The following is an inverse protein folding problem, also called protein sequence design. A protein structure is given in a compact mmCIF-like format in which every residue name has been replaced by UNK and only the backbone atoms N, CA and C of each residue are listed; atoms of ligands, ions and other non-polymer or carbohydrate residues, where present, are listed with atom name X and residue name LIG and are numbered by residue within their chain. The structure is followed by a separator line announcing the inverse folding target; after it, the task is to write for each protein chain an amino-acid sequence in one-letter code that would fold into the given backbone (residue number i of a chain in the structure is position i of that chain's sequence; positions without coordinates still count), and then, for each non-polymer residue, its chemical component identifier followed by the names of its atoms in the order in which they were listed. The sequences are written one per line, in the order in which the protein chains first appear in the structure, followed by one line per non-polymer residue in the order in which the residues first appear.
data_IF_175419092148
#
_entry.id   IF_175419092148
#
_cell.length_a   1.000
_cell.length_b   1.000
_cell.length_c   1.000
_cell.angle_alpha   90.00
_cell.angle_beta   90.00
_cell.angle_gamma   90.00
#
_symmetry.space_group_name_H-M   'P 1'
#
loop_
_entity.id
_entity.type
_entity.pdbx_description
1 polymer ?
#
# COMPACT_ATOMS: atom_id res chain seq x y z
N UNK A 1 -9.49 19.48 18.20
CA UNK A 1 -8.98 19.07 17.85
C UNK A 1 -9.33 18.37 16.70
N UNK A 2 -9.17 18.95 15.49
CA UNK A 2 -9.29 18.31 14.23
C UNK A 2 -8.98 17.20 13.87
N UNK A 3 -9.73 15.77 13.51
CA UNK A 3 -9.36 14.68 13.10
C UNK A 3 -8.70 14.85 11.60
N UNK A 4 -7.56 14.39 11.40
CA UNK A 4 -7.03 14.43 10.21
C UNK A 4 -7.85 13.29 9.33
N UNK A 5 -9.05 13.76 8.94
CA UNK A 5 -9.95 12.75 8.00
C UNK A 5 -8.81 13.01 6.22
N UNK A 6 -8.56 12.13 6.66
CA UNK A 6 -8.00 11.54 5.07
C UNK A 6 -9.04 12.17 3.82
N UNK A 7 -8.75 13.03 3.01
CA UNK A 7 -9.67 13.67 1.69
C UNK A 7 -9.61 12.12 0.85
N UNK A 8 -11.14 12.05 0.53
CA UNK A 8 -11.01 11.19 -0.26
C UNK A 8 -10.32 11.09 -1.83
N UNK A 9 -10.49 12.97 -2.45
CA UNK A 9 -9.76 13.28 -3.45
C UNK A 9 -7.88 12.80 -3.30
N UNK A 10 -7.33 12.82 -2.15
CA UNK A 10 -6.32 11.93 -2.08
C UNK A 10 -6.12 10.53 -2.52
N UNK A 11 -7.10 10.50 -1.27
CA UNK A 11 -7.13 8.79 -1.42
C UNK A 11 -7.45 7.70 -3.24
N UNK A 12 -8.32 8.64 -3.81
CA UNK A 12 -8.64 8.41 -5.61
C UNK A 12 -6.93 8.60 -6.08
N UNK A 13 -6.53 10.07 -6.07
CA UNK A 13 -5.28 9.92 -7.06
C UNK A 13 -4.06 8.89 -6.52
N UNK A 14 -3.96 8.39 -5.31
CA UNK A 14 -3.00 7.45 -5.30
C UNK A 14 -3.30 6.29 -5.60
N UNK A 15 -4.55 5.52 -5.50
CA UNK A 15 -5.51 4.83 -6.35
C UNK A 15 -5.39 4.59 -8.10
N UNK A 16 -5.39 5.96 -8.34
CA UNK A 16 -4.95 6.23 -9.74
C UNK A 16 -3.52 6.31 -10.39
N UNK A 17 -2.40 6.46 -9.37
CA UNK A 17 -1.05 6.54 -9.44
C UNK A 17 -0.84 4.83 -9.53
N UNK A 18 -1.46 3.91 -8.74
CA UNK A 18 -1.18 2.84 -8.45
C UNK A 18 -1.79 2.06 -10.18
N UNK A 19 -3.24 1.99 -10.27
CA UNK A 19 -3.07 1.81 -11.95
C UNK A 19 -2.93 1.86 -12.75
N UNK A 20 -2.00 3.65 -13.06
CA UNK A 20 -1.03 3.54 -14.06
C UNK A 20 -0.04 3.02 -13.92
N UNK A 21 0.86 2.48 -12.72
CA UNK A 21 2.00 2.33 -12.74
C UNK A 21 1.72 0.22 -12.95
N UNK A 22 0.30 -0.34 -13.12
CA UNK A 22 -0.28 -1.65 -13.21
C UNK A 22 -0.24 -1.57 -14.70
N UNK A 23 -0.56 -0.24 -15.59
CA UNK A 23 -0.98 -0.38 -16.77
C UNK A 23 0.48 -0.15 -17.44
N UNK A 24 1.48 0.30 -17.16
CA UNK A 24 2.82 0.90 -17.54
C UNK A 24 3.71 -0.67 -17.82
N UNK A 25 3.60 -1.50 -16.63
CA UNK A 25 4.10 -2.80 -16.51
C UNK A 25 3.55 -3.48 -17.42
N UNK A 26 2.19 -3.81 -17.65
CA UNK A 26 1.39 -4.64 -18.67
C UNK A 26 2.27 -4.40 -19.96
N UNK A 27 2.32 -2.95 -20.30
CA UNK A 27 2.46 -2.56 -21.99
C UNK A 27 4.03 -2.46 -22.11
N UNK A 28 4.72 -2.71 -20.64
CA UNK A 28 6.43 -2.94 -21.05
C UNK A 28 6.53 -4.20 -21.32
N UNK A 29 5.81 -5.04 -20.57
CA UNK A 29 5.90 -6.70 -20.75
C UNK A 29 5.67 -6.89 -22.60
N UNK A 30 4.36 -6.60 -23.10
CA UNK A 30 4.15 -6.97 -23.98
C UNK A 30 5.44 -5.90 -25.16
N UNK A 31 5.82 -4.96 -24.88
CA UNK A 31 7.02 -4.16 -25.95
C UNK A 31 8.20 -5.10 -25.59
N UNK A 32 8.38 -5.93 -24.33
CA UNK A 32 9.61 -6.83 -23.97
C UNK A 32 9.79 -8.14 -25.23
N UNK A 33 8.43 -8.47 -25.82
CA UNK A 33 7.98 -9.42 -26.23
C UNK A 33 8.29 -9.00 -27.41
N UNK A 34 8.56 -7.94 -28.29
CA UNK A 34 8.49 -7.65 -29.67
C UNK A 34 10.22 -7.46 -29.61
N UNK A 35 11.35 -7.34 -28.48
CA UNK A 35 12.34 -6.85 -28.69
C UNK A 35 13.39 -8.26 -28.78
N UNK A 36 13.97 -8.24 -29.74
CA UNK A 36 14.90 -9.61 -30.20
C UNK A 36 16.10 -9.34 -29.43
N UNK A 37 16.71 -8.20 -29.09
CA UNK A 37 17.52 -8.13 -28.56
C UNK A 37 17.94 -8.12 -26.64
N UNK A 38 18.51 -8.77 -26.75
CA UNK A 38 18.73 -9.31 -25.07
C UNK A 38 18.95 -8.23 -23.92
N UNK A 39 20.00 -7.17 -24.55
CA UNK A 39 20.18 -5.59 -23.84
C UNK A 39 19.12 -5.00 -23.69
N UNK A 40 18.35 -4.75 -24.56
CA UNK A 40 17.20 -4.19 -24.60
C UNK A 40 16.39 -4.97 -23.72
N UNK A 41 15.52 -6.06 -24.11
CA UNK A 41 15.64 -6.53 -23.12
C UNK A 41 15.20 -6.72 -21.55
N UNK A 42 16.58 -6.63 -21.12
CA UNK A 42 17.07 -6.47 -19.57
C UNK A 42 16.44 -5.63 -19.20
N UNK A 43 17.23 -4.13 -19.73
CA UNK A 43 16.83 -2.66 -19.86
C UNK A 43 15.28 -2.51 -19.91
N UNK A 44 14.26 -2.95 -20.34
CA UNK A 44 13.28 -3.17 -20.16
C UNK A 44 12.32 -3.84 -18.89
N UNK A 45 13.15 -4.73 -18.70
CA UNK A 45 12.62 -5.46 -16.80
C UNK A 45 13.07 -4.92 -15.93
N UNK A 46 14.30 -4.20 -16.06
CA UNK A 46 14.89 -3.62 -15.02
C UNK A 46 14.08 -2.06 -15.36
N UNK A 47 13.22 -1.60 -15.84
CA UNK A 47 11.55 -0.54 -15.52
C UNK A 47 10.68 -1.41 -15.26
N UNK A 48 10.32 -2.32 -15.54
CA UNK A 48 9.26 -3.01 -15.06
C UNK A 48 9.46 -3.11 -13.30
N UNK A 49 10.41 -3.65 -13.13
CA UNK A 49 11.49 -3.35 -11.56
C UNK A 49 10.79 -2.15 -10.88
N UNK A 50 11.16 -1.12 -11.56
CA UNK A 50 11.01 0.16 -11.23
C UNK A 50 9.70 0.35 -10.83
N UNK A 51 8.86 0.22 -11.66
CA UNK A 51 7.75 -0.04 -11.34
C UNK A 51 6.52 -0.55 -10.58
N UNK A 52 7.25 -1.30 -10.49
CA UNK A 52 6.49 -2.41 -9.45
C UNK A 52 7.34 -2.04 -8.38
N UNK A 53 8.23 -1.14 -8.12
CA UNK A 53 8.48 -0.52 -6.67
C UNK A 53 7.82 0.53 -7.02
N UNK A 54 7.33 1.37 -7.42
CA UNK A 54 6.72 2.57 -7.12
C UNK A 54 5.09 1.77 -6.93
N UNK A 55 4.32 0.46 -7.70
CA UNK A 55 3.34 -0.41 -7.04
C UNK A 55 3.31 -0.44 -5.42
N UNK A 56 4.20 -0.80 -5.71
CA UNK A 56 4.78 -1.10 -3.82
C UNK A 56 4.57 -0.30 -2.83
N UNK A 57 5.21 1.09 -2.84
CA UNK A 57 5.63 2.18 -2.38
C UNK A 57 3.97 3.18 -2.51
N UNK A 58 3.22 3.06 -3.31
CA UNK A 58 2.10 3.85 -3.29
C UNK A 58 0.97 3.05 -2.44
N UNK A 59 0.80 1.10 -2.60
CA UNK A 59 0.05 0.73 -2.16
C UNK A 59 0.26 1.04 -0.04
N UNK A 60 1.89 0.96 -0.09
CA UNK A 60 1.91 1.50 1.30
C UNK A 60 1.65 2.45 1.90
N UNK A 61 1.58 3.77 1.17
CA UNK A 61 1.08 5.38 1.38
C UNK A 61 -0.42 4.73 1.98
N UNK A 62 -1.07 3.80 0.84
CA UNK A 62 -2.42 4.27 0.60
C UNK A 62 -2.88 3.27 2.00
N UNK A 63 -2.21 2.25 2.36
CA UNK A 63 -2.30 1.70 3.43
C UNK A 63 -2.41 3.13 4.75
N UNK A 64 -1.54 3.60 5.03
CA UNK A 64 -0.86 4.54 5.76
C UNK A 64 -2.38 5.52 6.06
N UNK A 65 -2.69 6.03 4.99
CA UNK A 65 -3.75 7.10 5.11
C UNK A 65 -4.99 6.71 4.97
N UNK A 66 -5.38 5.22 4.62
CA UNK A 66 -6.50 4.86 4.75
C UNK A 66 -6.80 4.20 6.25
N UNK A 67 -6.03 3.57 7.01
CA UNK A 67 -5.69 2.88 8.48
C UNK A 67 -6.23 4.35 8.93
N UNK A 68 -7.51 3.88 9.63
CA UNK A 68 -7.94 4.88 10.93
C UNK A 68 -6.60 4.54 12.35
N UNK A 69 -5.77 5.82 12.45
CA UNK A 69 -5.18 5.05 13.84
C UNK A 69 -6.28 4.43 14.71
N UNK A 70 -5.81 3.33 14.83
CA UNK A 70 -6.73 2.12 16.21
C UNK A 70 -6.29 3.62 17.28
N UNK A 71 -6.95 4.46 18.15
CA UNK A 71 -6.96 4.52 19.34
C UNK A 71 -6.63 3.61 20.19
N UNK A 72 -5.41 3.49 20.44
CA UNK A 72 -5.04 2.52 21.68
C UNK A 72 -5.71 2.60 22.71
N UNK A 73 -7.17 1.97 22.97
CA UNK A 73 -7.65 1.50 24.11
C UNK A 73 -7.39 0.77 24.76
N UNK A 74 -5.68 0.56 24.93
CA UNK A 74 -5.74 -0.54 26.01
C UNK A 74 -5.23 -0.03 27.17
N UNK A 75 -6.52 0.00 28.06
CA UNK A 75 -6.30 1.20 29.33
C UNK A 75 -7.32 1.39 29.76
N UNK A 76 -8.31 0.60 30.91
CA UNK A 76 -9.43 0.99 31.44
C UNK A 76 -10.78 -0.15 31.15
N UNK A 77 -10.36 -1.52 30.61
CA UNK A 77 -11.63 -2.56 31.16
C UNK A 77 -11.42 -3.72 31.53
N UNK A 78 -9.92 -4.03 32.52
CA UNK A 78 -9.89 -5.35 32.83
C UNK A 78 -9.85 -5.40 34.26
N UNK A 79 -10.76 -4.98 35.03
CA UNK A 79 -10.60 -5.22 36.30
C UNK A 79 -11.38 -6.85 36.10
N UNK A 80 -10.04 -8.04 36.48
CA UNK A 80 -10.66 -8.87 36.89
C UNK A 80 -11.04 -9.67 38.36
N UNK A 81 -12.24 -9.26 38.87
CA UNK A 81 -12.87 -9.72 39.94
C UNK A 81 -12.48 -11.01 40.44
N UNK A 82 -11.15 -10.46 41.52
CA UNK A 82 -10.89 -12.10 41.91
C UNK A 82 -12.04 -12.24 43.11
N UNK A 83 -12.40 -13.32 42.72
CA UNK A 83 -13.70 -14.11 43.77
C UNK A 83 -12.73 -14.34 45.19
N UNK A 84 -13.02 -13.40 46.62
CA UNK A 84 -12.92 -13.86 47.43
C UNK A 84 -13.29 -15.40 48.03
N UNK A 85 -12.61 -16.55 47.94
CA UNK A 85 -12.59 -17.77 47.58
C UNK A 85 -12.55 -17.65 49.76
N UNK A 86 -13.40 -18.09 50.34
CA UNK A 86 -13.65 -17.87 51.46
C UNK A 86 -13.14 -19.46 52.46
N UNK A 87 -12.33 -19.29 52.72
CA UNK A 87 -11.67 -20.35 54.22
C UNK A 87 -11.05 -19.44 55.23
#
# INVERSE_FOLDING_TARGET
MSSYEVSPQLISKIERIIDHDFEAMSLLAEVSEDIRDPTVRALITDIIGDEYGHVRFFTLLLASVTTIPVKTKMNEEYSVNLEEDNI
#
